data_IF_293017730913
#
_entry.id   IF_293017730913
#
_cell.length_a   1.000
_cell.length_b   1.000
_cell.length_c   1.000
_cell.angle_alpha   90.00
_cell.angle_beta   90.00
_cell.angle_gamma   90.00
#
_symmetry.space_group_name_H-M   'P 1'
#
loop_
_entity.id
_entity.type
_entity.pdbx_description
1 polymer ?
#
# COMPACT_ATOMS: atom_id res chain seq x y z
N UNK A 1 10.32 45.47 27.83
CA UNK A 1 9.14 45.28 26.96
C UNK A 1 8.29 45.84 25.37
N UNK A 2 9.66 46.13 24.90
CA UNK A 2 9.93 46.70 23.82
C UNK A 2 10.41 46.09 22.67
N UNK A 3 10.98 44.64 22.65
CA UNK A 3 11.49 43.95 22.00
C UNK A 3 11.04 42.66 21.72
N UNK A 4 9.72 42.51 21.32
CA UNK A 4 9.15 41.54 21.55
C UNK A 4 8.84 41.54 19.54
N UNK A 5 9.92 42.47 19.04
CA UNK A 5 9.53 42.82 17.72
C UNK A 5 9.91 42.16 16.25
N UNK A 6 9.82 40.49 16.84
CA UNK A 6 10.03 39.75 15.61
C UNK A 6 8.30 39.39 15.37
N UNK A 7 7.98 40.41 15.39
CA UNK A 7 6.20 40.17 14.54
C UNK A 7 5.57 39.69 13.60
N UNK A 8 7.73 39.77 12.47
CA UNK A 8 7.80 38.91 11.36
C UNK A 8 7.58 37.54 11.42
N UNK A 9 7.56 37.08 12.74
CA UNK A 9 7.45 35.61 12.77
C UNK A 9 6.29 35.10 12.99
N UNK A 10 5.73 35.84 13.85
CA UNK A 10 4.73 35.36 14.40
C UNK A 10 3.09 36.12 14.14
N UNK A 11 2.02 36.02 13.77
CA UNK A 11 1.11 36.93 13.31
C UNK A 11 0.09 37.42 14.23
N UNK A 12 -0.36 38.85 13.82
CA UNK A 12 -0.98 38.96 15.25
C UNK A 12 -2.10 38.31 15.81
N UNK A 13 -1.88 38.28 17.57
CA UNK A 13 -2.62 37.81 17.97
C UNK A 13 -2.42 36.13 18.48
N UNK A 14 -1.41 35.67 17.42
CA UNK A 14 -0.67 33.85 17.77
C UNK A 14 -0.21 33.85 19.08
N UNK A 15 -0.08 34.58 19.66
CA UNK A 15 0.75 34.45 21.37
C UNK A 15 -0.46 34.46 22.32
N UNK A 16 -0.38 33.46 22.35
CA UNK A 16 -1.33 33.55 24.41
C UNK A 16 -1.05 33.54 25.35
N UNK A 17 0.56 33.33 26.12
CA UNK A 17 1.15 33.74 27.08
C UNK A 17 2.19 33.77 26.88
N UNK A 18 3.05 34.45 27.25
CA UNK A 18 4.72 34.33 27.42
C UNK A 18 4.92 33.81 28.91
N UNK A 19 6.41 33.14 29.17
CA UNK A 19 6.60 32.32 30.22
C UNK A 19 8.29 32.39 30.29
N UNK A 20 8.75 31.77 31.07
CA UNK A 20 10.29 31.87 31.48
C UNK A 20 11.60 32.58 30.58
N UNK A 21 11.18 34.17 30.98
CA UNK A 21 11.97 35.44 30.37
C UNK A 21 13.54 34.62 30.99
N UNK A 22 14.23 34.46 30.38
CA UNK A 22 15.60 34.75 30.79
C UNK A 22 16.89 35.72 30.13
N UNK A 23 17.56 36.19 30.17
CA UNK A 23 18.50 36.93 29.28
C UNK A 23 19.73 35.69 29.30
N UNK A 24 20.05 35.88 27.95
CA UNK A 24 21.35 34.83 27.32
C UNK A 24 22.04 35.85 26.19
N UNK A 25 23.50 36.49 26.80
CA UNK A 25 24.31 37.47 25.54
C UNK A 25 23.66 38.70 25.59
N UNK A 26 22.78 39.19 26.32
CA UNK A 26 22.20 40.42 26.17
C UNK A 26 20.84 40.87 24.82
N UNK A 27 20.36 39.23 24.90
CA UNK A 27 18.93 38.76 24.07
C UNK A 27 18.50 38.51 25.12
N UNK A 28 17.07 39.08 25.28
CA UNK A 28 16.18 38.93 26.25
C UNK A 28 15.23 37.40 25.73
N UNK A 29 15.52 36.28 25.83
CA UNK A 29 15.07 35.08 25.45
C UNK A 29 13.62 34.92 26.36
N UNK A 30 12.49 34.47 25.90
CA UNK A 30 10.83 34.10 26.23
C UNK A 30 10.47 32.77 25.54
N UNK A 31 9.94 31.69 26.42
CA UNK A 31 9.20 30.76 25.50
C UNK A 31 7.98 31.39 25.69
N UNK A 32 7.38 31.07 24.33
CA UNK A 32 5.65 31.32 24.08
C UNK A 32 5.02 30.32 23.58
N UNK A 33 3.63 30.69 24.60
CA UNK A 33 2.46 29.96 24.27
C UNK A 33 1.98 30.29 23.08
N UNK A 34 1.73 29.25 21.72
CA UNK A 34 0.78 30.00 20.58
C UNK A 34 -0.46 29.64 20.39
N UNK A 35 -0.97 29.63 20.11
CA UNK A 35 -2.47 29.93 19.19
C UNK A 35 -1.94 29.05 18.06
N UNK A 36 -2.04 27.60 17.56
CA UNK A 36 -1.65 27.49 16.57
C UNK A 36 -2.03 27.30 15.41
N UNK A 37 -3.25 27.81 15.51
CA UNK A 37 -4.81 27.93 14.65
C UNK A 37 -4.14 29.16 13.94
N UNK A 38 -3.85 30.03 14.56
CA UNK A 38 -3.89 31.27 14.38
C UNK A 38 -2.17 31.51 13.52
N UNK A 39 -1.39 30.72 14.06
CA UNK A 39 -0.05 30.60 13.69
C UNK A 39 0.29 30.26 12.58
N UNK A 40 -0.37 29.12 11.90
CA UNK A 40 -0.39 28.39 11.01
C UNK A 40 -1.35 28.98 9.72
N UNK A 41 -1.67 30.19 10.14
CA UNK A 41 -3.18 30.94 8.91
C UNK A 41 -4.49 30.48 8.84
N UNK A 42 -4.63 29.42 9.74
CA UNK A 42 -5.82 28.81 9.57
C UNK A 42 -7.01 30.13 10.14
N UNK A 43 -8.03 30.87 8.92
CA UNK A 43 -8.94 31.74 9.18
C UNK A 43 -9.52 31.19 10.53
N UNK A 44 -10.42 31.91 11.04
CA UNK A 44 -11.36 32.29 12.75
C UNK A 44 -12.27 31.70 11.86
N UNK A 45 -12.61 30.82 11.90
CA UNK A 45 -14.26 30.04 12.03
C UNK A 45 -13.68 28.77 11.29
N UNK A 46 -12.65 28.07 10.71
CA UNK A 46 -12.43 27.46 10.15
C UNK A 46 -12.12 25.98 10.99
N UNK A 47 -12.78 24.75 10.75
CA UNK A 47 -12.97 23.99 12.03
C UNK A 47 -12.18 22.59 11.88
N UNK A 48 -11.17 21.96 11.78
CA UNK A 48 -10.65 21.00 11.55
C UNK A 48 -10.66 19.88 12.58
N UNK A 49 -11.85 18.79 11.76
CA UNK A 49 -12.48 17.73 12.84
C UNK A 49 -11.36 16.97 13.30
N UNK A 50 -10.03 16.36 12.69
CA UNK A 50 -9.27 15.61 13.21
C UNK A 50 -7.85 16.19 13.57
N UNK A 51 -8.16 18.26 13.64
CA UNK A 51 -6.89 18.33 14.00
C UNK A 51 -5.81 19.03 12.72
N UNK A 52 -4.88 19.37 12.99
CA UNK A 52 -3.98 19.45 11.51
C UNK A 52 -2.61 18.55 12.12
N UNK A 53 -1.78 18.68 11.13
CA UNK A 53 -0.29 18.05 11.16
C UNK A 53 -0.06 19.17 11.47
N UNK A 54 1.91 18.75 11.64
CA UNK A 54 2.78 19.74 11.63
C UNK A 54 3.12 20.86 11.39
N UNK A 55 2.44 20.99 10.10
CA UNK A 55 2.67 22.04 8.92
C UNK A 55 1.47 23.03 9.28
N UNK A 56 0.24 22.58 9.82
CA UNK A 56 -1.11 23.38 10.16
C UNK A 56 -2.25 22.90 8.54
N UNK A 57 -1.46 21.74 8.14
CA UNK A 57 -2.69 21.20 7.18
C UNK A 57 -3.36 20.56 7.54
N UNK A 58 -5.00 20.00 7.23
CA UNK A 58 -6.06 19.25 7.39
C UNK A 58 -5.92 18.09 7.57
N UNK A 59 -5.99 17.32 8.98
CA UNK A 59 -5.53 15.92 8.61
C UNK A 59 -6.21 14.99 8.02
N UNK A 60 -7.78 15.63 8.14
CA UNK A 60 -9.16 14.83 6.96
C UNK A 60 -8.43 14.22 6.17
N UNK A 61 -8.16 15.98 5.50
CA UNK A 61 -8.32 16.03 3.98
C UNK A 61 -7.16 14.95 3.81
N UNK A 62 -6.12 15.23 4.19
CA UNK A 62 -4.49 14.83 4.07
C UNK A 62 -4.89 12.79 4.51
N UNK A 63 -5.74 12.57 4.87
CA UNK A 63 -6.12 11.25 5.66
C UNK A 63 -6.88 10.41 4.45
N UNK A 64 -7.75 10.95 3.45
CA UNK A 64 -9.07 10.79 2.81
C UNK A 64 -7.93 11.03 1.53
N UNK A 65 -7.17 11.84 0.97
CA UNK A 65 -5.77 11.58 -0.29
C UNK A 65 -5.03 10.61 0.76
N UNK A 66 -4.18 10.37 1.06
CA UNK A 66 -3.59 9.61 2.01
C UNK A 66 -4.20 8.06 1.56
N UNK A 67 -5.01 7.97 1.42
CA UNK A 67 -6.20 6.54 1.28
C UNK A 67 -6.64 6.47 -0.31
N UNK A 68 -6.53 7.41 -0.79
CA UNK A 68 -6.70 7.67 -2.38
C UNK A 68 -5.60 7.46 -3.10
N UNK A 69 -3.90 7.94 -2.77
CA UNK A 69 -3.01 7.16 -2.96
C UNK A 69 -2.65 5.65 -3.17
N UNK A 70 -2.80 5.55 -1.71
CA UNK A 70 -2.36 4.01 -1.27
C UNK A 70 -3.30 2.81 -2.11
N UNK A 71 -4.76 3.19 -2.25
CA UNK A 71 -5.61 2.55 -2.94
C UNK A 71 -4.98 2.37 -4.59
N UNK A 72 -4.21 3.35 -5.20
CA UNK A 72 -3.86 3.29 -6.06
C UNK A 72 -2.57 2.45 -6.34
N UNK A 73 -1.84 2.19 -5.93
CA UNK A 73 -0.22 1.67 -5.75
C UNK A 73 -1.24 0.29 -5.36
N UNK A 74 -2.33 0.00 -4.70
CA UNK A 74 -2.53 -1.63 -4.67
C UNK A 74 -3.44 -1.83 -6.00
N UNK A 75 -3.74 -0.71 -7.37
CA UNK A 75 -3.79 -1.08 -8.49
C UNK A 75 -2.64 -1.89 -9.12
N UNK A 76 -1.39 -1.94 -8.67
CA UNK A 76 0.08 -2.71 -9.06
C UNK A 76 -0.68 -4.68 -8.78
N UNK A 77 -1.32 -4.44 -7.79
CA UNK A 77 -1.80 -5.82 -7.91
C UNK A 77 -2.20 -6.63 -8.83
N UNK A 78 -2.93 -5.93 -9.48
CA UNK A 78 -4.02 -6.43 -10.20
C UNK A 78 -3.37 -6.45 -12.10
N UNK A 79 -2.00 -5.95 -12.01
CA UNK A 79 -0.66 -6.02 -13.13
C UNK A 79 0.10 -7.41 -12.67
N UNK A 80 0.25 -7.66 -11.19
CA UNK A 80 1.01 -8.59 -10.39
C UNK A 80 0.02 -10.25 -10.77
N UNK A 81 -1.20 -9.94 -10.62
CA UNK A 81 -2.60 -11.24 -10.93
C UNK A 81 -2.42 -11.67 -12.88
N UNK A 82 -2.14 -10.76 -13.21
CA UNK A 82 -1.96 -10.75 -15.15
C UNK A 82 -1.04 -11.45 -15.12
N UNK A 83 0.49 -10.95 -14.85
CA UNK A 83 1.76 -11.69 -14.78
C UNK A 83 1.92 -12.80 -14.40
N UNK A 84 1.28 -12.84 -13.31
CA UNK A 84 1.49 -14.19 -12.52
C UNK A 84 0.72 -15.12 -12.95
N UNK A 85 -0.48 -14.98 -13.70
CA UNK A 85 -1.22 -16.12 -13.98
C UNK A 85 -1.09 -16.68 -15.72
N UNK A 86 -0.53 -15.32 -16.84
CA UNK A 86 0.21 -15.66 -17.67
C UNK A 86 1.72 -16.94 -17.61
N UNK A 87 2.36 -16.19 -16.81
CA UNK A 87 3.65 -16.89 -16.01
C UNK A 87 3.52 -18.51 -15.45
N UNK A 88 2.51 -18.71 -14.81
CA UNK A 88 2.38 -19.72 -13.92
C UNK A 88 1.44 -21.00 -14.75
N UNK A 89 0.24 -20.20 -15.89
CA UNK A 89 -0.24 -21.20 -16.56
C UNK A 89 0.80 -21.76 -17.65
N UNK A 90 1.90 -20.83 -18.22
CA UNK A 90 2.76 -21.45 -18.89
C UNK A 90 3.99 -22.47 -18.33
N UNK A 91 4.20 -21.89 -17.15
CA UNK A 91 5.32 -23.42 -16.26
C UNK A 91 4.48 -23.95 -16.17
N UNK A 92 2.92 -24.05 -15.74
CA UNK A 92 2.47 -25.12 -15.29
C UNK A 92 1.75 -25.83 -16.54
N UNK A 93 1.18 -25.30 -17.63
CA UNK A 93 0.65 -26.41 -18.78
C UNK A 93 2.32 -27.48 -19.61
N UNK A 94 2.83 -26.31 -19.89
CA UNK A 94 4.31 -26.81 -20.45
C UNK A 94 5.24 -27.71 -19.85
N UNK A 95 5.14 -27.82 -18.54
CA UNK A 95 5.88 -28.76 -17.53
C UNK A 95 7.26 -29.03 -18.18
N UNK A 96 7.89 -30.05 -17.37
CA UNK A 96 9.26 -30.44 -17.73
C UNK A 96 10.33 -29.38 -17.81
N UNK A 97 11.43 -28.92 -18.86
CA UNK A 97 12.42 -28.21 -19.14
C UNK A 97 12.02 -26.97 -18.56
N UNK A 98 11.21 -26.56 -19.53
CA UNK A 98 10.27 -25.08 -19.50
C UNK A 98 10.30 -24.83 -18.11
N UNK A 99 8.96 -25.64 -17.30
CA UNK A 99 8.70 -24.90 -16.29
C UNK A 99 10.09 -24.80 -14.93
N UNK A 100 10.96 -26.00 -14.74
CA UNK A 100 11.87 -25.70 -14.42
C UNK A 100 12.84 -24.52 -14.67
N UNK A 101 12.99 -24.11 -15.71
CA UNK A 101 13.68 -22.89 -16.11
C UNK A 101 13.06 -21.59 -15.46
N UNK A 102 11.57 -21.85 -15.90
CA UNK A 102 10.72 -20.10 -15.22
C UNK A 102 10.99 -20.18 -13.90
N UNK A 103 10.67 -21.76 -13.13
CA UNK A 103 10.85 -21.60 -11.67
C UNK A 103 11.86 -21.02 -11.17
N UNK A 104 13.18 -21.88 -11.96
CA UNK A 104 14.24 -20.97 -11.11
C UNK A 104 14.56 -19.47 -12.06
N UNK A 105 14.16 -19.03 -12.77
CA UNK A 105 14.19 -17.18 -12.95
C UNK A 105 13.09 -16.64 -11.84
N UNK A 106 12.45 -17.17 -12.02
CA UNK A 106 10.98 -16.66 -10.68
C UNK A 106 12.03 -16.44 -9.41
N UNK A 107 12.50 -17.68 -8.88
CA UNK A 107 13.63 -18.18 -6.99
C UNK A 107 14.57 -17.21 -7.69
N UNK A 108 15.32 -17.04 -8.72
CA UNK A 108 15.95 -15.67 -8.47
C UNK A 108 16.06 -14.04 -8.40
N UNK A 109 14.85 -13.54 -8.83
CA UNK A 109 14.02 -12.89 -8.66
C UNK A 109 13.44 -12.52 -6.74
N UNK A 110 12.45 -13.77 -6.42
CA UNK A 110 12.24 -13.45 -4.96
C UNK A 110 13.26 -13.39 -4.40
N UNK A 111 14.48 -14.22 -4.64
CA UNK A 111 15.67 -14.16 -3.39
C UNK A 111 15.98 -12.83 -3.52
N UNK A 112 15.94 -11.81 -3.95
CA UNK A 112 16.14 -9.99 -3.76
C UNK A 112 15.21 -9.66 -2.85
N UNK A 113 15.72 -8.75 -1.93
CA UNK A 113 15.32 -8.32 -0.58
C UNK A 113 14.76 -7.01 -1.45
N UNK A 114 13.04 -6.90 -1.40
CA UNK A 114 12.01 -6.46 -1.77
C UNK A 114 12.52 -4.39 -1.36
N UNK A 115 13.11 -4.34 -0.53
CA UNK A 115 13.52 -3.08 -0.09
C UNK A 115 14.35 -2.66 -1.10
N UNK A 116 15.91 -3.43 -1.04
CA UNK A 116 16.35 -2.76 -1.92
C UNK A 116 16.16 -2.81 -3.45
N UNK A 117 15.20 -3.97 -3.96
CA UNK A 117 14.25 -3.79 -5.20
C UNK A 117 13.84 -1.82 -5.23
N UNK A 118 13.43 -1.86 -4.05
CA UNK A 118 12.79 -0.29 -4.55
C UNK A 118 13.63 0.69 -4.36
N UNK A 119 14.85 0.79 -3.64
CA UNK A 119 15.68 1.78 -3.37
C UNK A 119 16.47 2.06 -4.82
N UNK A 120 16.60 0.53 -5.16
CA UNK A 120 17.27 0.66 -6.80
C UNK A 120 16.46 1.72 -7.88
N UNK A 121 14.91 1.39 -7.72
CA UNK A 121 14.21 1.93 -8.61
C UNK A 121 14.03 3.03 -8.44
N UNK A 122 13.98 3.84 -7.07
CA UNK A 122 14.03 5.35 -6.66
C UNK A 122 15.25 6.19 -7.21
N UNK A 123 16.20 5.24 -7.05
CA UNK A 123 17.69 5.76 -7.70
C UNK A 123 17.41 5.91 -9.10
N UNK A 124 16.92 5.35 -9.79
CA UNK A 124 16.66 5.21 -11.31
C UNK A 124 15.73 6.33 -11.66
N UNK A 125 14.36 6.09 -11.33
CA UNK A 125 13.27 7.53 -11.55
C UNK A 125 13.14 8.09 -10.43
N UNK A 126 13.28 8.39 -9.50
CA UNK A 126 13.23 9.36 -8.25
C UNK A 126 12.24 8.71 -7.15
N UNK A 127 11.95 9.19 -6.46
CA UNK A 127 11.19 9.10 -5.26
C UNK A 127 9.79 9.09 -5.87
N UNK A 128 8.94 8.25 -6.03
CA UNK A 128 7.68 8.70 -6.00
C UNK A 128 6.69 7.38 -6.29
N UNK A 129 5.53 7.30 -6.56
CA UNK A 129 4.32 6.69 -7.07
C UNK A 129 4.91 5.41 -8.02
N UNK A 130 4.96 6.03 -9.09
CA UNK A 130 5.70 5.02 -9.91
C UNK A 130 7.09 4.07 -10.02
N UNK A 131 8.19 4.50 -8.81
CA UNK A 131 9.09 3.81 -8.51
C UNK A 131 8.70 2.77 -7.86
N UNK A 132 7.36 2.87 -6.51
CA UNK A 132 7.02 1.70 -5.64
C UNK A 132 6.38 1.07 -6.83
N UNK A 133 5.57 1.05 -7.58
CA UNK A 133 4.29 0.67 -8.48
C UNK A 133 5.68 -0.40 -9.36
N UNK A 134 6.64 0.20 -9.51
CA UNK A 134 7.58 -0.57 -10.32
C UNK A 134 8.29 -1.80 -9.62
N UNK A 135 8.55 -1.56 -8.39
CA UNK A 135 9.23 -2.13 -7.62
C UNK A 135 8.37 -3.38 -7.07
N UNK A 136 7.31 -2.74 -6.50
CA UNK A 136 5.85 -4.12 -6.52
C UNK A 136 5.69 -5.24 -7.65
N UNK A 137 5.69 -4.28 -8.95
CA UNK A 137 5.19 -5.02 -9.64
C UNK A 137 6.55 -5.95 -10.55
N UNK A 138 7.66 -5.95 -10.07
CA UNK A 138 9.02 -6.59 -10.46
C UNK A 138 8.82 -8.27 -9.33
N UNK A 139 8.50 -8.35 -8.30
CA UNK A 139 8.67 -9.46 -7.12
C UNK A 139 7.19 -9.93 -7.05
N UNK A 140 6.09 -8.86 -6.82
CA UNK A 140 4.76 -9.05 -6.61
C UNK A 140 3.69 -10.63 -7.39
N UNK A 141 4.43 -10.73 -8.19
CA UNK A 141 3.56 -11.58 -9.63
C UNK A 141 4.29 -12.91 -9.18
N UNK A 142 5.20 -13.37 -8.52
CA UNK A 142 5.72 -14.37 -8.28
C UNK A 142 4.36 -15.31 -7.64
N UNK A 143 4.47 -15.12 -6.01
CA UNK A 143 3.69 -15.89 -5.69
C UNK A 143 2.19 -15.89 -6.73
N UNK A 144 1.55 -15.26 -7.07
CA UNK A 144 0.68 -15.97 -8.02
C UNK A 144 0.99 -16.51 -9.31
N UNK A 145 2.21 -16.68 -9.57
CA UNK A 145 2.32 -17.66 -10.84
C UNK A 145 2.50 -19.35 -10.27
N UNK A 146 3.38 -19.07 -8.75
CA UNK A 146 3.36 -20.09 -8.23
C UNK A 146 2.09 -20.92 -7.91
N UNK A 147 0.85 -19.82 -7.39
CA UNK A 147 -0.40 -20.32 -7.53
C UNK A 147 -1.02 -21.26 -8.64
N UNK A 148 -1.03 -20.48 -9.73
CA UNK A 148 -1.76 -20.89 -10.88
C UNK A 148 -0.52 -21.99 -11.45
N UNK A 149 0.49 -22.11 -11.28
CA UNK A 149 1.62 -23.06 -12.16
C UNK A 149 0.63 -24.56 -11.51
N UNK A 150 0.63 -24.04 -9.69
CA UNK A 150 0.16 -25.59 -8.87
C UNK A 150 -1.13 -26.38 -9.48
N UNK A 151 -2.02 -24.59 -9.36
CA UNK A 151 -3.64 -25.54 -10.06
C UNK A 151 -3.31 -25.99 -11.32
N UNK A 152 -2.54 -25.37 -12.22
CA UNK A 152 -2.59 -25.59 -13.56
C UNK A 152 -2.02 -27.45 -13.68
N UNK A 153 -1.37 -27.90 -12.85
CA UNK A 153 -0.28 -29.58 -12.49
C UNK A 153 -1.87 -29.82 -12.37
N UNK A 154 -2.59 -29.44 -11.13
CA UNK A 154 -3.97 -30.08 -10.63
C UNK A 154 -4.82 -30.64 -11.71
N UNK A 155 -5.37 -29.12 -12.80
CA UNK A 155 -6.20 -29.93 -13.50
C UNK A 155 -6.02 -30.28 -14.60
N UNK A 156 -4.18 -29.94 -14.99
CA UNK A 156 -4.46 -30.89 -16.56
C UNK A 156 -4.49 -32.29 -16.81
N UNK A 157 -4.36 -32.70 -15.61
CA UNK A 157 -4.62 -34.05 -15.64
C UNK A 157 -5.46 -34.77 -15.19
N UNK A 158 -7.32 -33.99 -14.71
CA UNK A 158 -8.34 -34.21 -14.85
C UNK A 158 -8.90 -35.08 -16.18
N UNK A 159 -10.03 -35.78 -16.09
CA UNK A 159 -10.42 -36.42 -16.93
C UNK A 159 -11.18 -36.24 -17.87
N UNK A 160 -11.76 -34.46 -17.56
CA UNK A 160 -12.60 -33.80 -18.46
C UNK A 160 -11.50 -33.32 -19.64
N UNK A 161 -10.23 -33.03 -19.00
CA UNK A 161 -9.26 -32.26 -19.87
C UNK A 161 -8.87 -33.27 -20.94
N UNK A 162 -8.13 -34.60 -19.94
CA UNK A 162 -7.94 -35.92 -21.18
C UNK A 162 -8.68 -35.87 -22.25
N UNK A 163 -10.13 -35.81 -21.89
CA UNK A 163 -11.25 -36.21 -22.84
C UNK A 163 -11.12 -35.17 -24.35
N UNK A 164 -10.95 -33.94 -23.26
CA UNK A 164 -10.48 -33.34 -24.69
C UNK A 164 -9.98 -33.36 -25.21
N UNK A 165 -8.68 -33.60 -24.88
CA UNK A 165 -7.47 -33.21 -25.81
C UNK A 165 -7.21 -35.02 -26.70
N UNK A 166 -8.02 -35.56 -26.25
CA UNK A 166 -8.42 -37.27 -26.82
C UNK A 166 -9.16 -36.74 -27.74
N UNK A 167 -9.89 -35.80 -27.88
CA UNK A 167 -10.99 -35.20 -28.97
C UNK A 167 -10.26 -34.37 -29.92
N UNK A 168 -9.15 -34.00 -30.24
CA UNK A 168 -8.28 -33.40 -30.89
C UNK A 168 -8.52 -31.63 -30.58
N UNK A 169 -8.99 -31.12 -29.18
CA UNK A 169 -9.14 -29.75 -29.03
C UNK A 169 -7.55 -29.55 -28.72
N UNK A 170 -7.80 -27.97 -29.19
CA UNK A 170 -5.99 -27.35 -29.37
C UNK A 170 -5.97 -26.84 -27.94
N UNK A 171 -4.73 -26.73 -27.72
CA UNK A 171 -4.03 -26.35 -26.20
C UNK A 171 -4.59 -25.40 -25.54
N UNK A 172 -4.82 -24.08 -26.75
CA UNK A 172 -5.12 -22.43 -26.52
C UNK A 172 -6.59 -23.00 -26.04
N UNK A 173 -7.38 -23.91 -26.63
CA UNK A 173 -8.69 -24.04 -26.25
C UNK A 173 -8.67 -24.68 -25.05
N UNK A 174 -7.87 -25.67 -24.67
CA UNK A 174 -7.53 -26.51 -23.60
C UNK A 174 -7.36 -25.38 -22.23
N UNK A 175 -6.30 -24.44 -22.23
CA UNK A 175 -6.04 -23.38 -21.27
C UNK A 175 -7.41 -22.53 -20.96
N UNK A 176 -8.04 -22.10 -22.00
CA UNK A 176 -8.72 -20.87 -21.79
C UNK A 176 -10.25 -21.13 -21.22
N UNK A 177 -10.32 -22.40 -22.00
CA UNK A 177 -11.79 -22.91 -21.74
C UNK A 177 -12.12 -23.99 -20.46
N UNK A 178 -11.41 -24.82 -20.40
CA UNK A 178 -10.89 -25.87 -19.83
C UNK A 178 -10.06 -25.83 -18.12
N UNK A 179 -9.14 -25.30 -18.29
CA UNK A 179 -7.86 -25.11 -16.80
C UNK A 179 -8.23 -23.80 -16.19
N UNK A 180 -8.02 -22.18 -16.89
CA UNK A 180 -8.60 -21.12 -16.38
C UNK A 180 -9.92 -20.76 -15.32
N UNK A 181 -10.72 -21.38 -16.20
CA UNK A 181 -11.37 -20.96 -15.43
C UNK A 181 -11.95 -21.44 -14.24
N UNK A 182 -11.51 -23.01 -14.18
CA UNK A 182 -11.21 -23.53 -11.89
C UNK A 182 -9.79 -23.45 -11.79
N UNK A 183 -9.22 -22.03 -12.21
CA UNK A 183 -8.18 -21.27 -11.20
C UNK A 183 -8.93 -20.19 -10.61
N UNK A 184 -10.20 -19.47 -11.32
CA UNK A 184 -10.69 -18.17 -11.05
C UNK A 184 -10.56 -18.10 -9.12
N UNK A 185 -11.18 -19.03 -8.68
CA UNK A 185 -11.96 -18.77 -7.34
C UNK A 185 -10.65 -18.63 -6.57
N UNK A 186 -9.65 -19.86 -6.68
CA UNK A 186 -8.40 -19.20 -6.05
C UNK A 186 -7.34 -18.12 -6.08
N UNK A 187 -7.83 -17.83 -7.28
CA UNK A 187 -7.20 -16.50 -7.97
C UNK A 187 -7.70 -14.99 -7.26
N UNK A 188 -8.86 -15.50 -7.08
CA UNK A 188 -9.84 -13.92 -6.74
C UNK A 188 -9.38 -13.81 -5.06
N UNK A 189 -9.13 -14.79 -4.02
CA UNK A 189 -8.60 -15.10 -3.13
C UNK A 189 -7.63 -14.66 -2.83
N UNK A 190 -6.79 -15.05 -3.54
CA UNK A 190 -5.63 -14.62 -3.70
C UNK A 190 -5.31 -13.25 -3.87
N UNK A 191 -5.59 -12.41 -5.07
CA UNK A 191 -5.72 -11.00 -4.80
C UNK A 191 -6.72 -10.64 -4.00
N UNK A 192 -7.63 -10.38 -3.47
CA UNK A 192 -7.91 -9.89 -2.20
C UNK A 192 -7.44 -9.37 -1.13
N UNK A 193 -6.20 -11.03 -0.59
CA UNK A 193 -5.43 -10.78 -0.05
C UNK A 193 -4.15 -10.06 -0.13
N UNK A 194 -3.87 -9.88 -1.95
CA UNK A 194 -2.67 -9.12 -1.95
C UNK A 194 -2.98 -7.52 -1.88
N UNK A 195 -3.89 -6.98 -1.99
CA UNK A 195 -4.12 -5.63 -1.98
C UNK A 195 -4.00 -4.94 -0.36
N UNK A 196 -4.68 -5.73 0.45
CA UNK A 196 -4.03 -5.19 2.05
C UNK A 196 -2.96 -5.56 2.26
N UNK A 197 -2.06 -6.46 1.27
CA UNK A 197 -0.79 -6.89 1.62
C UNK A 197 0.45 -5.89 1.14
N UNK A 198 -0.56 -5.14 -0.02
CA UNK A 198 0.40 -3.73 -0.82
C UNK A 198 0.07 -2.03 -0.31
N UNK A 199 -0.85 -2.34 -0.04
CA UNK A 199 -1.35 -1.20 1.11
C UNK A 199 -0.50 -1.32 2.49
N UNK A 200 -0.25 -2.17 3.15
CA UNK A 200 0.56 -2.30 4.18
C UNK A 200 2.37 -2.16 3.73
N UNK A 201 2.61 -2.67 2.71
CA UNK A 201 3.97 -2.66 2.03
C UNK A 201 4.61 -1.50 1.26
N UNK A 202 3.24 -0.57 1.10
CA UNK A 202 3.60 1.06 0.55
C UNK A 202 3.71 1.66 2.36
N UNK A 203 2.64 1.51 2.94
CA UNK A 203 3.28 2.04 4.29
C UNK A 203 4.46 1.86 4.66
N UNK A 204 4.73 0.99 5.23
CA UNK A 204 5.72 0.26 6.09
C UNK A 204 7.26 0.72 4.83
N UNK A 205 7.00 1.24 3.66
CA UNK A 205 8.37 1.59 2.92
C UNK A 205 8.23 3.19 3.47
N UNK A 206 6.91 3.96 3.36
CA UNK A 206 6.80 5.26 3.73
C UNK A 206 7.19 5.53 5.04
N UNK A 207 6.71 4.81 6.01
CA UNK A 207 7.24 5.06 7.34
C UNK A 207 8.68 4.89 7.47
N UNK A 208 9.76 4.00 6.58
CA UNK A 208 11.07 3.86 7.05
C UNK A 208 11.74 5.47 5.88
N UNK A 209 10.96 5.62 5.60
CA UNK A 209 11.79 7.03 4.19
C UNK A 209 11.61 6.82 3.08
N UNK A 210 11.23 5.75 2.31
CA UNK A 210 11.10 5.16 1.40
C UNK A 210 10.08 5.41 0.65
N UNK A 211 9.32 6.89 0.90
CA UNK A 211 7.98 6.79 0.72
C UNK A 211 7.47 8.14 -0.83
N UNK A 212 6.45 8.39 -1.17
CA UNK A 212 6.46 9.23 -2.17
C UNK A 212 6.70 10.55 -1.84
N UNK A 213 7.68 11.93 -2.93
CA UNK A 213 8.03 12.59 -2.26
C UNK A 213 6.85 13.81 -1.57
N UNK A 214 6.82 14.83 -1.26
CA UNK A 214 6.06 15.90 -0.76
C UNK A 214 6.08 16.16 -2.50
N UNK A 215 4.94 17.25 -2.23
CA UNK A 215 3.45 17.27 -1.67
C UNK A 215 2.42 15.98 -1.13
N UNK A 216 2.53 15.19 -2.04
CA UNK A 216 1.73 14.16 -1.92
C UNK A 216 1.64 13.34 -0.64
N UNK A 217 0.39 13.10 0.20
CA UNK A 217 -0.11 12.31 1.31
C UNK A 217 -0.06 10.55 1.10
N UNK A 218 0.46 9.62 1.61
CA UNK A 218 0.24 8.33 1.59
C UNK A 218 0.09 8.36 3.00
N UNK A 219 -0.99 6.94 3.27
CA UNK A 219 -1.35 6.61 4.92
C UNK A 219 0.11 6.40 5.52
N UNK A 220 1.26 6.13 4.91
CA UNK A 220 2.42 5.80 5.61
C UNK A 220 3.41 6.93 5.83
N UNK A 221 3.17 7.72 5.10
CA UNK A 221 4.25 9.13 5.09
C UNK A 221 3.42 9.95 6.51
N UNK A 222 1.74 10.11 6.72
CA UNK A 222 0.86 10.77 7.85
C UNK A 222 1.47 9.59 9.33
N UNK A 223 1.76 8.44 9.04
CA UNK A 223 2.37 7.80 10.11
C UNK A 223 3.42 7.89 10.42
N UNK A 224 4.60 7.75 9.81
CA UNK A 224 5.77 8.60 9.91
C UNK A 224 5.99 9.90 10.10
N UNK A 225 5.22 10.99 9.91
CA UNK A 225 5.46 12.24 9.90
C UNK A 225 4.76 12.33 11.50
N UNK A 226 3.61 11.35 11.98
CA UNK A 226 2.84 11.48 13.23
C UNK A 226 3.58 10.93 14.48
N UNK A 227 4.71 9.87 13.83
CA UNK A 227 5.58 9.50 14.84
C UNK A 227 6.68 10.36 15.52
N UNK A 228 7.25 11.66 14.74
CA UNK A 228 8.27 12.50 15.03
C UNK A 228 7.69 13.60 15.89
N UNK A 229 6.27 13.23 16.39
CA UNK A 229 5.81 14.39 17.29
C UNK A 229 4.77 13.29 18.24
N UNK A 230 5.09 12.67 17.98
CA UNK A 230 4.13 11.33 18.79
C UNK A 230 3.78 11.58 20.22
N UNK A 231 4.97 12.05 21.06
CA UNK A 231 5.02 12.18 22.57
C UNK A 231 3.64 13.45 22.48
N UNK A 232 3.59 14.50 21.99
CA UNK A 232 3.12 15.66 21.82
C UNK A 232 1.54 15.85 21.39
N UNK A 233 1.43 14.86 19.73
CA UNK A 233 0.49 15.09 19.25
C UNK A 233 -0.19 13.55 18.67
N UNK A 234 0.03 12.35 20.02
CA UNK A 234 -0.72 11.57 19.77
C UNK A 234 -1.40 11.20 18.39
N UNK A 235 -2.47 11.83 18.19
CA UNK A 235 -3.48 11.79 17.40
C UNK A 235 -3.21 12.16 15.81
N UNK A 236 -2.24 12.50 15.41
CA UNK A 236 -1.44 12.01 13.97
C UNK A 236 -1.12 11.12 13.88
N UNK A 237 -0.59 9.82 14.98
CA UNK A 237 -0.35 8.88 14.33
C UNK A 237 -1.98 7.87 14.72
N UNK A 238 -2.56 7.85 15.55
CA UNK A 238 -3.83 7.22 15.70
C UNK A 238 -5.03 7.27 14.57
N UNK A 239 -5.15 8.02 13.90
CA UNK A 239 -6.06 8.29 12.81
C UNK A 239 -5.67 7.35 11.80
N UNK A 240 -4.21 7.85 11.10
CA UNK A 240 -4.29 7.07 10.06
C UNK A 240 -3.68 5.52 10.37
N UNK A 241 -3.07 5.26 11.55
CA UNK A 241 -3.12 3.73 12.03
C UNK A 241 -4.57 3.03 12.30
N UNK A 242 -5.72 3.60 12.84
CA UNK A 242 -6.70 3.38 12.70
C UNK A 242 -7.56 2.95 10.98
N UNK A 243 -7.37 3.90 10.39
CA UNK A 243 -7.38 3.80 8.88
C UNK A 243 -6.99 3.08 8.16
N UNK A 244 -5.82 2.50 8.40
CA UNK A 244 -5.12 1.32 7.48
C UNK A 244 -5.44 -0.14 7.93
N UNK A 245 -6.02 0.28 9.06
CA UNK A 245 -6.59 -1.12 10.19
C UNK A 245 -8.03 -1.28 9.61
N UNK A 246 -8.66 -0.48 9.95
CA UNK A 246 -10.67 -0.41 9.09
C UNK A 246 -9.84 -0.69 7.59
N UNK A 247 -9.10 -0.26 6.77
CA UNK A 247 -9.00 -0.54 5.26
C UNK A 247 -8.52 -2.20 5.47
N UNK A 248 -7.64 -2.54 6.00
CA UNK A 248 -7.30 -4.20 6.34
C UNK A 248 -7.82 -4.81 6.66
N UNK A 249 -8.95 -5.17 7.64
CA UNK A 249 -10.13 -5.29 8.10
C UNK A 249 -11.26 -5.57 6.79
N UNK A 250 -11.84 -4.41 6.19
CA UNK A 250 -12.48 -4.38 5.43
C UNK A 250 -12.26 -5.81 4.13
N UNK A 251 -11.01 -5.16 3.44
CA UNK A 251 -10.85 -6.32 2.74
C UNK A 251 -10.19 -7.16 2.42
N UNK A 252 -10.22 -7.91 4.46
CA UNK A 252 -10.12 -9.17 4.46
C UNK A 252 -11.64 -9.95 5.10
N UNK A 253 -12.66 -9.20 5.39
CA UNK A 253 -14.08 -9.40 5.23
C UNK A 253 -14.27 -9.82 4.20
N UNK A 254 -13.91 -8.54 3.07
CA UNK A 254 -14.48 -8.91 1.93
C UNK A 254 -14.20 -10.00 1.11
N UNK A 255 -12.69 -10.28 1.13
CA UNK A 255 -11.99 -11.52 0.58
C UNK A 255 -12.71 -12.56 1.22
N UNK A 256 -12.71 -12.87 2.62
CA UNK A 256 -13.49 -14.10 3.09
C UNK A 256 -14.90 -14.19 2.52
N UNK A 257 -16.02 -13.35 2.78
CA UNK A 257 -17.25 -12.94 2.25
C UNK A 257 -17.09 -13.68 0.83
N UNK A 258 -16.20 -13.45 0.04
CA UNK A 258 -16.02 -13.69 -1.70
C UNK A 258 -15.32 -15.22 -2.14
N UNK A 259 -14.42 -15.94 -1.04
CA UNK A 259 -14.13 -17.35 -0.97
C UNK A 259 -15.21 -17.77 -0.67
N UNK A 260 -15.88 -17.73 0.63
CA UNK A 260 -16.94 -18.19 0.85
C UNK A 260 -18.43 -18.64 -0.53
N UNK A 261 -18.53 -17.42 -0.55
CA UNK A 261 -19.77 -17.26 -2.01
C UNK A 261 -18.95 -18.35 -3.39
N UNK A 262 -17.67 -18.18 -3.43
CA UNK A 262 -16.91 -18.90 -4.38
C UNK A 262 -16.78 -20.53 -3.88
N UNK A 263 -17.00 -20.74 -3.15
CA UNK A 263 -16.51 -22.59 -2.07
C UNK A 263 -18.08 -23.39 -2.86
N UNK A 264 -17.44 -23.97 -3.80
CA UNK A 264 -18.84 -25.14 -4.22
C UNK A 264 -19.45 -25.99 -3.17
N UNK A 265 -18.52 -26.42 -2.28
CA UNK A 265 -19.12 -27.51 -0.99
C UNK A 265 -20.20 -26.83 -0.21
N UNK A 266 -19.97 -25.56 0.18
CA UNK A 266 -20.95 -24.63 0.94
C UNK A 266 -22.20 -24.94 -0.13
N UNK A 267 -22.05 -24.42 -1.51
CA UNK A 267 -23.56 -24.74 -2.46
C UNK A 267 -24.61 -26.10 -2.00
N UNK A 268 -24.14 -26.95 -1.34
CA UNK A 268 -24.36 -28.12 -1.56
C UNK A 268 -25.19 -28.52 -0.09
N UNK A 269 -25.40 -27.67 0.72
CA UNK A 269 -25.91 -27.49 2.57
C UNK A 269 -27.56 -26.64 2.26
N UNK A 270 -27.36 -25.99 1.47
CA UNK A 270 -29.09 -25.65 1.07
C UNK A 270 -29.71 -26.65 0.41
#
# INVERSE_FOLDING_TARGET
>A
KDKLDDTDRYPEGCIIEIFNEHDVKNVTMCDVKVDYYKYSGVADGEYHWLGTDYLGRDLLTRLFRGARISLIIAVSVAVNLVIGVVYGAISGYCGGKIDIFLTHLAEVLDGMPYVVVTILFMLVFGAGMFSIILAMTVTGWIGTSRLIRAQFYRFKGREYVLAARTMGVPDKTLIFRHILPNCVGPLIIRAMIAVPGAIFSEAFLAYIGLGIAPPEPSIGILLSNGQSVLLQYPYQVIFPAVLISLLMVAFNLFANGLRDALDPTKRGEE
#
